data_IF_253438103315
#
_entry.id   IF_253438103315
#
_cell.length_a   1.000
_cell.length_b   1.000
_cell.length_c   1.000
_cell.angle_alpha   90.00
_cell.angle_beta   90.00
_cell.angle_gamma   90.00
#
_symmetry.space_group_name_H-M   'P 1'
#
loop_
_entity.id
_entity.type
_entity.pdbx_description
1 polymer ?
#
# COMPACT_ATOMS: atom_id res chain seq x y z
N UNK A 1 44.53 -9.03 -54.38
CA UNK A 1 43.31 -9.31 -54.21
C UNK A 1 43.13 -8.95 -52.98
N UNK A 2 42.92 -8.02 -52.29
CA UNK A 2 43.07 -6.64 -50.61
C UNK A 2 42.51 -5.89 -50.79
N UNK A 3 41.33 -6.01 -51.11
CA UNK A 3 40.52 -4.70 -50.89
C UNK A 3 38.43 -4.82 -50.34
N UNK A 4 38.96 -5.21 -49.11
CA UNK A 4 37.37 -5.47 -49.12
C UNK A 4 36.72 -5.51 -47.64
N UNK A 5 38.03 -5.26 -46.69
CA UNK A 5 37.12 -4.83 -44.90
C UNK A 5 37.69 -3.78 -44.82
N UNK A 6 37.99 -2.45 -45.46
CA UNK A 6 37.75 -0.95 -45.38
C UNK A 6 36.55 -0.40 -45.69
N UNK A 7 35.86 -1.21 -46.73
CA UNK A 7 34.65 -0.37 -47.05
C UNK A 7 33.29 -0.15 -46.65
N UNK A 8 32.91 -1.42 -45.75
CA UNK A 8 32.13 -1.86 -44.75
C UNK A 8 31.64 -0.90 -43.70
N UNK A 9 33.01 -0.30 -43.22
CA UNK A 9 33.10 0.92 -42.31
C UNK A 9 32.39 2.10 -41.99
N UNK A 10 31.74 2.04 -44.17
CA UNK A 10 31.93 3.59 -44.49
C UNK A 10 30.43 3.51 -44.78
N UNK A 11 29.36 2.27 -44.24
CA UNK A 11 28.08 1.92 -44.72
C UNK A 11 27.14 2.53 -43.39
N UNK A 12 27.60 2.60 -42.48
CA UNK A 12 26.96 2.29 -41.50
C UNK A 12 26.83 4.30 -40.90
N UNK A 13 25.52 4.95 -40.53
CA UNK A 13 25.86 6.54 -40.45
C UNK A 13 26.15 5.87 -38.92
N UNK A 14 27.20 7.18 -38.41
CA UNK A 14 27.56 7.17 -37.31
C UNK A 14 26.41 8.10 -36.06
N UNK A 15 25.37 8.51 -36.91
CA UNK A 15 24.13 8.76 -35.48
C UNK A 15 23.99 7.51 -35.21
N UNK A 16 23.73 6.36 -36.07
CA UNK A 16 23.91 5.02 -35.52
C UNK A 16 24.70 4.25 -34.79
N UNK A 17 25.56 4.80 -35.37
CA UNK A 17 26.66 4.27 -33.84
C UNK A 17 26.69 4.61 -32.53
N UNK A 18 26.56 5.83 -32.73
CA UNK A 18 26.41 6.54 -31.40
C UNK A 18 25.35 6.36 -30.58
N UNK A 19 24.27 6.32 -31.32
CA UNK A 19 22.61 5.73 -30.72
C UNK A 19 22.81 4.28 -30.34
N UNK A 20 23.80 3.31 -30.78
CA UNK A 20 24.08 2.25 -30.36
C UNK A 20 24.55 1.51 -29.08
N UNK A 21 25.94 2.94 -29.06
CA UNK A 21 26.56 3.23 -27.80
C UNK A 21 26.08 3.69 -27.11
N UNK A 22 25.22 4.47 -27.32
CA UNK A 22 23.83 5.13 -25.69
C UNK A 22 23.26 4.33 -25.32
N UNK A 23 22.55 3.26 -25.83
CA UNK A 23 21.00 2.22 -25.74
C UNK A 23 22.25 1.09 -25.09
N UNK A 24 23.54 0.70 -25.29
CA UNK A 24 24.48 -0.38 -24.61
C UNK A 24 24.91 0.00 -23.25
N UNK A 25 25.12 1.44 -23.38
CA UNK A 25 25.32 1.76 -21.99
C UNK A 25 24.32 1.92 -20.83
N UNK A 26 23.09 2.79 -21.64
CA UNK A 26 21.81 2.78 -20.85
C UNK A 26 21.41 1.18 -20.24
N UNK A 27 21.58 0.08 -21.01
CA UNK A 27 21.39 -1.16 -20.90
C UNK A 27 21.96 -2.05 -19.55
N UNK A 28 23.22 -1.42 -19.66
CA UNK A 28 24.39 -2.31 -18.73
C UNK A 28 24.09 -1.01 -17.63
N UNK A 29 23.37 0.25 -17.29
CA UNK A 29 23.33 0.77 -16.05
C UNK A 29 21.83 0.10 -15.58
N UNK A 30 20.93 -0.32 -16.62
CA UNK A 30 19.85 -0.81 -16.03
C UNK A 30 20.00 -2.06 -15.26
N UNK A 31 21.20 -2.68 -16.13
CA UNK A 31 21.30 -3.97 -15.93
C UNK A 31 22.28 -4.39 -14.03
N UNK A 32 23.13 -3.58 -13.85
CA UNK A 32 23.89 -2.88 -12.92
C UNK A 32 22.72 -2.86 -11.42
N UNK A 33 21.70 -1.52 -11.67
CA UNK A 33 20.62 -1.60 -10.90
C UNK A 33 19.90 -2.42 -10.42
N UNK A 34 19.28 -3.35 -11.28
CA UNK A 34 18.74 -4.54 -11.58
C UNK A 34 19.19 -5.81 -10.83
N UNK A 35 21.03 -5.84 -10.94
CA UNK A 35 20.98 -6.94 -10.46
C UNK A 35 21.68 -6.65 -8.68
N UNK A 36 22.19 -5.03 -8.24
CA UNK A 36 22.45 -4.45 -6.87
C UNK A 36 20.50 -4.66 -6.25
N UNK A 37 19.54 -4.49 -6.51
CA UNK A 37 18.47 -4.71 -6.21
C UNK A 37 18.33 -6.17 -5.83
N UNK A 38 18.41 -7.01 -6.74
CA UNK A 38 18.14 -8.37 -6.59
C UNK A 38 19.09 -8.77 -5.63
N UNK A 39 20.39 -8.24 -5.37
CA UNK A 39 21.32 -8.93 -4.61
C UNK A 39 20.74 -8.24 -3.08
N UNK A 40 20.36 -7.19 -3.17
CA UNK A 40 20.00 -6.59 -1.91
C UNK A 40 18.88 -7.49 -1.36
N UNK A 41 17.73 -8.02 -2.29
CA UNK A 41 16.72 -8.47 -2.24
C UNK A 41 16.71 -10.18 -1.41
N UNK A 42 17.91 -10.90 -1.84
CA UNK A 42 18.50 -12.05 -0.90
C UNK A 42 19.11 -11.98 -0.13
N UNK A 43 19.65 -11.29 0.49
CA UNK A 43 20.49 -10.84 1.79
C UNK A 43 19.11 -10.79 2.23
N UNK A 44 18.04 -9.69 2.24
CA UNK A 44 17.26 -9.56 3.08
C UNK A 44 15.73 -9.76 2.54
N UNK A 45 15.44 -11.34 2.14
CA UNK A 45 14.01 -11.35 1.65
C UNK A 45 12.77 -10.71 1.79
N UNK A 46 12.82 -10.11 3.27
CA UNK A 46 11.72 -9.49 3.70
C UNK A 46 11.42 -7.74 3.39
N UNK A 47 13.28 -7.36 3.28
CA UNK A 47 13.11 -6.48 3.04
C UNK A 47 11.96 -5.42 2.21
N UNK A 48 11.67 -5.97 1.11
CA UNK A 48 10.47 -5.46 0.29
C UNK A 48 9.09 -5.39 0.66
N UNK A 49 9.18 -6.45 1.51
CA UNK A 49 8.12 -6.79 2.16
C UNK A 49 7.77 -5.48 4.06
N UNK A 50 8.97 -5.09 3.76
CA UNK A 50 8.85 -3.93 4.78
C UNK A 50 8.76 -2.91 4.39
N UNK A 51 9.04 -2.32 3.11
CA UNK A 51 9.05 -1.19 2.21
C UNK A 51 7.51 -0.59 2.84
N UNK A 52 7.37 0.96 2.65
CA UNK A 52 5.77 1.73 2.85
C UNK A 52 5.11 0.88 1.64
N UNK A 53 3.77 1.13 1.67
CA UNK A 53 2.98 -0.08 0.58
C UNK A 53 3.37 0.76 -0.94
N UNK A 54 3.19 2.26 -0.72
CA UNK A 54 3.95 3.16 -2.35
C UNK A 54 4.89 2.93 -2.44
N UNK A 55 6.18 3.12 -1.82
CA UNK A 55 7.48 2.35 -2.11
C UNK A 55 7.58 1.06 -3.09
N UNK A 56 7.19 -0.03 -1.76
CA UNK A 56 6.97 -0.85 -2.47
C UNK A 56 5.99 -1.44 -3.52
N UNK A 57 5.29 -1.05 -3.98
CA UNK A 57 4.75 -0.83 -5.37
C UNK A 57 5.59 -0.34 -6.21
N UNK A 58 6.22 1.12 -6.21
CA UNK A 58 7.20 1.21 -7.21
C UNK A 58 8.28 0.47 -7.37
N UNK A 59 8.72 -0.17 -6.25
CA UNK A 59 10.08 -1.00 -6.63
C UNK A 59 9.46 -2.69 -7.30
N UNK A 60 8.65 -2.88 -6.83
CA UNK A 60 8.04 -3.82 -8.15
C UNK A 60 7.84 -3.43 -9.37
N UNK A 61 7.19 -2.47 -9.43
CA UNK A 61 7.24 -1.94 -10.93
C UNK A 61 8.73 -1.45 -11.49
N UNK A 62 9.04 -0.59 -11.06
CA UNK A 62 10.40 -0.60 -11.56
C UNK A 62 11.46 -1.99 -12.13
N UNK A 63 11.05 -3.16 -11.12
CA UNK A 63 11.63 -4.14 -11.43
C UNK A 63 10.74 -5.17 -13.00
N UNK A 64 9.65 -4.84 -12.99
CA UNK A 64 8.61 -4.97 -14.12
C UNK A 64 9.76 -4.23 -15.22
N UNK A 65 9.24 -3.18 -15.43
CA UNK A 65 10.31 -1.83 -16.28
C UNK A 65 11.37 -2.49 -16.56
N UNK A 66 11.83 -2.25 -15.71
CA UNK A 66 13.58 -2.93 -16.06
C UNK A 66 13.32 -4.91 -17.34
N UNK A 67 13.15 -5.31 -16.67
CA UNK A 67 13.05 -6.55 -17.01
C UNK A 67 12.25 -6.70 -18.94
N UNK A 68 11.31 -6.09 -18.99
CA UNK A 68 10.84 -5.41 -19.73
C UNK A 68 11.35 -5.03 -20.92
N UNK A 69 11.78 -3.72 -20.62
CA UNK A 69 12.83 -2.64 -21.43
C UNK A 69 14.32 -4.04 -21.85
N UNK A 70 14.74 -4.48 -20.75
CA UNK A 70 15.86 -5.16 -21.61
C UNK A 70 15.54 -6.41 -22.39
N UNK A 71 14.28 -7.24 -22.35
CA UNK A 71 13.77 -7.94 -23.01
C UNK A 71 13.20 -7.27 -24.70
N UNK A 72 12.53 -6.12 -24.49
CA UNK A 72 12.27 -4.75 -25.58
C UNK A 72 13.75 -4.80 -26.42
N UNK A 73 14.91 -4.65 -25.89
CA UNK A 73 15.87 -4.52 -26.74
C UNK A 73 16.47 -5.80 -27.01
N UNK A 74 16.32 -6.55 -26.08
CA UNK A 74 17.04 -7.95 -26.64
C UNK A 74 16.33 -8.07 -28.17
N UNK A 75 14.86 -8.23 -28.17
CA UNK A 75 13.85 -8.25 -29.76
C UNK A 75 14.34 -7.55 -30.51
N UNK A 76 14.77 -5.99 -30.18
CA UNK A 76 15.21 -5.03 -31.49
C UNK A 76 16.31 -5.70 -31.58
N UNK A 77 17.44 -6.21 -31.18
CA UNK A 77 18.70 -6.24 -31.58
C UNK A 77 18.29 -8.22 -32.78
N UNK A 78 17.43 -8.39 -32.12
CA UNK A 78 17.07 -9.49 -33.21
C UNK A 78 16.56 -9.52 -34.33
N UNK A 79 16.17 -7.99 -34.69
CA UNK A 79 15.19 -7.37 -35.70
C UNK A 79 13.79 -7.72 -35.44
N UNK A 80 13.32 -8.11 -34.63
CA UNK A 80 11.95 -8.29 -34.32
C UNK A 80 11.47 -6.88 -33.40
N UNK A 81 10.45 -6.45 -34.20
CA UNK A 81 9.93 -5.27 -33.58
C UNK A 81 8.69 -5.44 -32.57
N UNK A 82 9.32 -4.48 -31.42
CA UNK A 82 8.51 -4.81 -30.08
C UNK A 82 6.98 -4.97 -30.30
N UNK A 83 6.63 -4.02 -30.92
CA UNK A 83 5.50 -2.97 -31.58
C UNK A 83 4.23 -4.46 -32.11
N UNK A 84 4.92 -5.12 -33.04
CA UNK A 84 4.50 -6.60 -33.46
C UNK A 84 4.23 -7.26 -32.67
N UNK A 85 5.27 -7.68 -31.49
CA UNK A 85 5.41 -8.89 -30.12
C UNK A 85 4.65 -8.32 -29.24
N UNK A 86 3.72 -9.86 -28.37
CA UNK A 86 3.46 -10.24 -27.49
C UNK A 86 3.20 -8.82 -26.49
N UNK A 87 5.19 -8.81 -26.45
CA UNK A 87 5.49 -7.59 -25.38
C UNK A 87 4.39 -6.73 -25.09
N UNK A 88 4.08 -5.87 -26.24
CA UNK A 88 3.35 -4.94 -26.17
C UNK A 88 2.32 -4.64 -25.31
N UNK A 89 1.86 -5.55 -24.65
CA UNK A 89 0.66 -5.86 -24.07
C UNK A 89 1.42 -5.93 -22.74
N UNK A 90 2.54 -5.92 -22.02
CA UNK A 90 2.84 -5.71 -21.22
C UNK A 90 3.40 -4.43 -20.89
N UNK A 91 4.02 -3.84 -22.48
CA UNK A 91 4.42 -2.78 -21.99
C UNK A 91 3.27 -1.79 -21.68
N UNK A 92 2.09 -1.87 -22.40
CA UNK A 92 0.69 -1.01 -21.92
C UNK A 92 0.58 -1.35 -20.63
N UNK A 93 0.83 -2.91 -20.42
CA UNK A 93 -0.11 -3.15 -18.81
C UNK A 93 0.87 -2.06 -17.87
N UNK A 94 1.99 -2.14 -17.96
CA UNK A 94 2.74 -1.60 -17.05
C UNK A 94 2.60 -0.01 -17.03
N UNK A 95 2.53 1.03 -18.10
CA UNK A 95 2.17 1.83 -18.01
C UNK A 95 1.07 2.33 -17.44
N UNK A 96 -0.22 1.38 -17.57
CA UNK A 96 -1.50 1.60 -16.75
C UNK A 96 -1.23 1.26 -15.50
N UNK A 97 -0.31 0.66 -14.98
CA UNK A 97 0.16 0.31 -13.83
C UNK A 97 0.69 1.80 -13.14
N UNK A 98 1.62 2.22 -14.04
CA UNK A 98 2.74 3.08 -13.26
C UNK A 98 1.66 5.03 -13.24
N UNK A 99 0.52 4.73 -14.31
CA UNK A 99 -0.62 5.88 -14.17
C UNK A 99 -1.12 5.70 -13.24
N UNK A 100 -1.69 4.65 -12.37
CA UNK A 100 -2.16 3.96 -11.03
C UNK A 100 -1.54 4.44 -10.21
N UNK A 101 0.01 4.48 -9.61
CA UNK A 101 0.95 4.64 -8.88
C UNK A 101 0.93 6.47 -8.70
N UNK A 102 1.29 6.35 -10.03
CA UNK A 102 1.05 8.25 -10.09
C UNK A 102 -0.21 9.16 -10.06
N UNK A 103 -1.31 8.57 -9.45
CA UNK A 103 -2.43 9.47 -8.96
C UNK A 103 -2.64 9.37 -7.57
N UNK A 104 -1.53 7.93 -6.66
CA UNK A 104 -1.66 7.87 -4.95
C UNK A 104 -0.49 8.98 -4.55
N UNK A 105 0.54 9.36 -5.97
CA UNK A 105 1.72 10.65 -5.28
C UNK A 105 0.70 11.90 -5.15
N UNK A 106 -0.43 12.12 -6.34
CA UNK A 106 -0.95 13.17 -5.59
C UNK A 106 -1.92 13.51 -4.79
N UNK A 107 -2.47 11.80 -3.83
CA UNK A 107 -2.99 12.15 -2.64
C UNK A 107 -2.45 12.55 -1.34
N UNK A 108 -1.35 11.33 -1.22
CA UNK A 108 -0.24 12.40 0.05
C UNK A 108 -0.05 13.51 -0.03
N UNK A 109 0.06 15.00 -1.21
CA UNK A 109 0.14 16.07 -1.93
C UNK A 109 -1.13 16.70 -1.39
N UNK A 110 -2.48 15.85 -1.82
CA UNK A 110 -3.61 16.41 -1.21
C UNK A 110 -4.11 17.02 -0.35
N UNK A 111 -4.83 18.27 0.04
CA UNK A 111 -5.23 18.22 1.40
C UNK A 111 -6.00 17.12 1.48
N UNK A 112 -6.20 16.70 2.90
CA UNK A 112 -7.17 15.20 3.31
C UNK A 112 -8.87 15.90 2.88
N UNK A 113 -9.21 14.63 1.68
CA UNK A 113 -10.07 15.58 0.78
C UNK A 113 -11.52 15.50 2.32
N UNK A 114 -12.09 16.36 2.16
CA UNK A 114 -12.90 16.84 3.07
C UNK A 114 -14.27 16.05 3.31
N UNK A 115 -14.56 15.33 2.22
CA UNK A 115 -15.19 13.97 2.48
C UNK A 115 -15.10 13.00 3.70
N UNK A 116 -13.60 12.90 4.13
CA UNK A 116 -12.93 11.91 5.33
C UNK A 116 -12.77 13.31 6.53
N UNK A 117 -13.62 14.40 6.25
CA UNK A 117 -13.94 15.55 7.58
C UNK A 117 -15.33 14.99 8.45
N UNK A 118 -15.17 14.01 9.10
CA UNK A 118 -16.29 14.23 9.62
C UNK A 118 -16.88 15.21 10.31
N UNK A 119 -18.15 15.79 9.81
CA UNK A 119 -18.86 16.75 10.05
C UNK A 119 -19.70 16.31 11.57
N UNK A 120 -18.88 16.53 12.65
CA UNK A 120 -19.24 16.53 14.24
C UNK A 120 -20.62 17.29 14.94
N UNK A 121 -20.86 18.30 13.91
CA UNK A 121 -22.27 19.02 14.19
C UNK A 121 -23.08 18.15 13.77
N UNK A 122 -23.29 17.49 12.56
CA UNK A 122 -24.40 16.99 11.67
C UNK A 122 -24.28 15.22 12.65
N UNK A 123 -22.98 14.80 13.00
CA UNK A 123 -23.19 13.40 13.70
C UNK A 123 -23.74 13.82 15.15
N UNK A 124 -23.38 14.79 15.87
CA UNK A 124 -24.76 15.10 17.03
C UNK A 124 -25.92 15.40 16.65
N UNK A 125 -26.55 15.76 15.28
CA UNK A 125 -27.63 16.06 15.48
C UNK A 125 -27.84 14.53 15.02
N UNK A 126 -27.70 14.00 14.25
CA UNK A 126 -28.36 12.41 14.02
C UNK A 126 -28.30 11.53 14.64
N UNK A 127 -26.98 11.65 16.04
CA UNK A 127 -27.05 10.48 17.55
C UNK A 127 -28.08 10.77 18.14
N UNK A 128 -28.38 12.21 18.78
CA UNK A 128 -29.20 13.25 19.30
C UNK A 128 -30.59 12.79 18.75
N UNK A 129 -30.81 12.29 17.64
CA UNK A 129 -32.62 12.04 17.09
C UNK A 129 -32.86 10.72 17.34
N UNK A 130 -31.24 10.26 16.67
CA UNK A 130 -31.63 8.50 16.65
C UNK A 130 -31.64 7.45 18.00
N UNK A 131 -31.05 8.07 18.95
CA UNK A 131 -31.17 7.27 20.29
C UNK A 131 -32.43 7.57 21.09
N UNK A 132 -33.03 6.93 21.68
CA UNK A 132 -34.30 7.62 22.21
C UNK A 132 -33.87 7.50 23.55
N UNK A 133 -33.06 6.82 24.25
CA UNK A 133 -32.23 6.68 25.67
C UNK A 133 -31.04 7.36 26.08
N UNK A 134 -30.84 8.70 26.12
CA UNK A 134 -30.01 9.56 25.58
C UNK A 134 -30.35 9.81 27.40
N UNK A 135 -29.59 10.11 28.36
CA UNK A 135 -29.65 10.84 29.49
C UNK A 135 -30.06 12.54 29.49
N UNK A 136 -30.29 12.90 30.04
CA UNK A 136 -30.38 14.50 29.88
C UNK A 136 -29.01 15.33 29.68
N UNK A 137 -27.84 14.73 30.42
CA UNK A 137 -26.56 15.55 30.39
C UNK A 137 -26.47 14.77 28.96
N UNK A 138 -26.33 13.83 28.35
CA UNK A 138 -25.57 13.45 26.87
C UNK A 138 -26.75 14.07 25.99
N UNK A 139 -27.96 14.41 26.09
CA UNK A 139 -28.73 15.02 25.35
C UNK A 139 -28.61 16.55 25.00
N UNK A 140 -27.87 17.27 26.34
CA UNK A 140 -27.14 18.76 26.55
C UNK A 140 -26.20 18.89 25.49
N UNK A 141 -25.38 18.02 26.40
CA UNK A 141 -23.88 17.94 25.39
C UNK A 141 -23.86 17.65 23.57
N UNK A 142 -24.52 16.81 23.97
CA UNK A 142 -24.89 16.44 21.79
C UNK A 142 -25.77 17.81 21.45
N UNK A 143 -26.69 18.81 22.07
CA UNK A 143 -27.28 19.77 21.09
C UNK A 143 -25.86 21.09 21.48
N UNK A 144 -24.91 21.21 22.48
CA UNK A 144 -23.88 21.85 22.24
C UNK A 144 -23.12 21.85 21.02
N UNK A 145 -22.71 20.45 21.19
CA UNK A 145 -21.88 20.08 19.88
C UNK A 145 -22.52 20.60 18.75
N UNK A 146 -24.27 19.78 18.54
CA UNK A 146 -24.85 20.35 17.10
C UNK A 146 -24.74 21.88 16.91
N UNK A 147 -24.41 22.76 17.75
CA UNK A 147 -24.30 24.45 17.78
C UNK A 147 -23.19 25.24 17.22
N UNK A 148 -21.98 24.34 17.18
CA UNK A 148 -20.67 24.62 17.39
C UNK A 148 -20.40 25.24 18.03
N UNK A 149 -20.82 25.08 19.07
CA UNK A 149 -20.70 25.43 20.88
C UNK A 149 -19.57 24.62 21.44
N UNK A 150 -18.00 24.80 20.80
CA UNK A 150 -17.21 24.52 21.30
C UNK A 150 -16.54 25.24 22.61
N UNK A 151 -17.44 24.97 24.23
CA UNK A 151 -16.83 24.60 24.98
C UNK A 151 -15.88 23.34 24.71
N UNK A 152 -14.51 23.96 24.85
CA UNK A 152 -13.50 22.88 24.53
C UNK A 152 -13.65 21.71 25.73
N UNK A 153 -14.02 20.57 25.48
CA UNK A 153 -13.63 19.30 26.23
C UNK A 153 -12.22 19.45 27.07
N UNK A 154 -12.21 20.40 27.60
CA UNK A 154 -11.33 20.31 28.91
C UNK A 154 -11.93 19.00 29.48
N UNK A 155 -11.65 18.08 28.88
CA UNK A 155 -11.09 16.79 30.06
C UNK A 155 -10.65 17.43 30.97
N UNK A 156 -11.51 17.67 32.13
CA UNK A 156 -10.49 17.30 33.61
C UNK A 156 -9.57 16.60 33.30
N UNK A 157 -8.21 16.82 33.16
CA UNK A 157 -6.91 16.49 33.53
C UNK A 157 -7.40 16.03 34.62
N UNK A 158 -8.06 14.30 34.86
CA UNK A 158 -8.00 13.74 36.02
C UNK A 158 -6.62 14.09 36.22
N UNK A 159 -5.65 14.63 37.59
CA UNK A 159 -4.72 14.58 37.58
C UNK A 159 -3.89 12.89 37.31
N UNK A 160 -2.80 12.93 36.97
CA UNK A 160 -1.89 11.87 36.79
C UNK A 160 -1.85 11.09 38.07
N UNK A 161 -2.57 9.54 38.49
CA UNK A 161 -1.90 9.41 39.12
C UNK A 161 -0.55 8.44 39.18
N UNK A 162 0.29 8.56 39.92
CA UNK A 162 1.55 8.35 40.03
C UNK A 162 1.15 6.75 39.05
N UNK A 163 2.03 6.66 37.97
CA UNK A 163 2.37 5.52 37.18
C UNK A 163 2.80 3.96 37.92
N UNK A 164 1.88 3.26 38.18
CA UNK A 164 2.38 1.55 38.10
C UNK A 164 3.47 1.60 37.04
N UNK A 165 4.01 1.07 36.82
CA UNK A 165 4.81 0.53 36.17
C UNK A 165 4.16 0.15 34.89
N UNK A 166 4.10 0.50 33.68
CA UNK A 166 3.22 0.35 32.37
C UNK A 166 4.48 -1.23 31.90
N UNK A 167 3.53 -2.00 32.00
CA UNK A 167 4.07 -3.44 30.61
C UNK A 167 3.95 -2.73 29.28
N UNK A 168 4.69 -3.14 28.16
CA UNK A 168 5.07 -2.67 27.22
C UNK A 168 3.48 -3.02 26.50
N UNK A 169 3.03 -2.03 25.85
CA UNK A 169 1.75 -2.14 24.56
C UNK A 169 1.63 -3.31 24.18
N UNK A 170 2.75 -3.66 23.53
CA UNK A 170 2.57 -4.90 23.12
C UNK A 170 2.28 -6.49 23.80
N UNK A 171 2.87 -6.31 25.06
CA UNK A 171 2.66 -7.24 26.37
C UNK A 171 1.04 -6.97 26.90
N UNK A 172 0.41 -5.71 26.72
CA UNK A 172 -0.90 -5.51 27.23
C UNK A 172 -1.97 -5.99 26.15
N UNK A 173 -1.23 -5.91 24.63
CA UNK A 173 -2.07 -6.78 23.73
C UNK A 173 -1.76 -7.95 23.87
N UNK A 174 -0.82 -8.71 24.09
CA UNK A 174 -0.70 -10.00 24.31
C UNK A 174 -1.95 -10.36 25.11
N UNK A 175 -1.27 -10.03 26.55
CA UNK A 175 -2.42 -10.16 27.83
C UNK A 175 -3.88 -10.39 26.67
N UNK A 176 -4.34 -8.99 25.91
CA UNK A 176 -5.69 -8.82 25.71
C UNK A 176 -6.34 -10.26 24.97
N UNK A 177 -5.12 -11.11 23.76
CA UNK A 177 -6.11 -11.39 23.08
C UNK A 177 -5.67 -12.46 23.27
N UNK A 178 -4.74 -13.07 24.67
CA UNK A 178 -4.79 -14.47 25.56
C UNK A 178 -6.17 -14.68 26.06
N UNK A 179 -6.56 -13.47 26.68
CA UNK A 179 -7.84 -13.60 27.83
C UNK A 179 -8.74 -13.75 26.30
N UNK A 180 -9.04 -12.96 25.91
CA UNK A 180 -10.01 -12.87 24.24
C UNK A 180 -10.28 -14.75 23.77
N UNK A 181 -8.92 -15.08 23.54
CA UNK A 181 -9.20 -16.58 23.06
C UNK A 181 -9.38 -17.77 24.28
N UNK A 182 -8.84 -17.24 25.30
CA UNK A 182 -9.66 -18.28 26.46
C UNK A 182 -10.78 -18.22 26.88
N UNK A 183 -11.57 -16.55 26.59
CA UNK A 183 -13.05 -17.05 26.64
C UNK A 183 -13.88 -17.24 25.31
N UNK A 184 -12.90 -17.31 24.33
CA UNK A 184 -13.91 -18.11 22.94
C UNK A 184 -13.50 -19.39 23.25
N UNK A 185 -12.67 -20.20 23.98
CA UNK A 185 -12.63 -21.93 24.39
C UNK A 185 -13.11 -21.97 25.12
N UNK A 186 -13.48 -21.19 26.21
CA UNK A 186 -14.79 -21.66 27.02
C UNK A 186 -14.16 -22.56 28.28
N UNK A 187 -14.34 -21.47 29.31
CA UNK A 187 -14.38 -22.36 30.78
C UNK A 187 -15.21 -22.19 30.99
N UNK A 188 -15.68 -23.54 31.21
CA UNK A 188 -17.07 -24.17 31.13
C UNK A 188 -17.23 -23.79 32.93
N UNK A 189 -18.06 -22.53 32.94
CA UNK A 189 -18.31 -22.11 33.78
C UNK A 189 -19.81 -21.05 34.06
N UNK A 190 -20.39 -21.31 33.36
CA UNK A 190 -21.87 -20.51 33.45
C UNK A 190 -22.12 -18.77 33.67
N UNK A 191 -21.93 -18.39 32.55
CA UNK A 191 -23.43 -17.49 32.53
C UNK A 191 -22.45 -15.88 31.60
N UNK A 192 -22.56 -16.54 30.65
CA UNK A 192 -22.86 -15.17 29.44
C UNK A 192 -23.81 -16.05 28.14
N UNK A 193 -25.36 -15.56 27.97
CA UNK A 193 -25.93 -15.26 26.58
C UNK A 193 -25.90 -14.57 25.71
N UNK A 194 -24.93 -15.07 24.66
CA UNK A 194 -25.13 -14.08 23.40
C UNK A 194 -25.22 -14.63 22.13
N UNK A 195 -25.77 -13.58 21.14
CA UNK A 195 -26.78 -14.06 20.41
C UNK A 195 -25.84 -15.01 19.38
N UNK A 196 -25.73 -16.02 19.18
CA UNK A 196 -25.12 -16.65 18.35
C UNK A 196 -26.07 -17.84 18.13
N UNK A 197 -27.37 -17.88 17.50
CA UNK A 197 -27.76 -19.01 16.79
C UNK A 197 -26.99 -19.71 15.65
N UNK A 198 -26.04 -20.79 16.05
CA UNK A 198 -25.78 -21.84 15.70
C UNK A 198 -26.78 -23.04 14.89
N UNK A 199 -27.66 -22.23 13.63
CA UNK A 199 -28.40 -23.31 12.57
C UNK A 199 -27.00 -24.26 12.00
N UNK A 200 -27.37 -25.33 12.61
CA UNK A 200 -26.84 -26.65 12.58
C UNK A 200 -27.36 -26.91 11.04
N UNK A 201 -26.95 -27.00 9.87
CA UNK A 201 -26.87 -27.47 8.70
C UNK A 201 -26.78 -28.94 8.90
N UNK A 202 -27.12 -30.29 9.45
CA UNK A 202 -26.48 -31.94 8.32
C UNK A 202 -28.25 -32.81 8.78
N UNK A 203 -27.95 -33.24 7.65
CA UNK A 203 -29.39 -34.41 7.16
C UNK A 203 -28.55 -35.71 7.75
N UNK A 204 -29.84 -36.79 7.70
CA UNK A 204 -29.17 -38.32 7.61
C UNK A 204 -29.63 -39.16 9.20
N UNK A 205 -30.67 -39.75 8.65
CA UNK A 205 -31.34 -41.59 8.55
C UNK A 205 -32.15 -41.39 8.51
#
# INVERSE_FOLDING_TARGET
MAATSADAASAVPPSAVSAAEDMLAAAESVGDHLSQLLAAAREDPDAVAELPPLLRARTFLAVAQAATSLFAVRLRCSGIDPDEHPIKKEIERLSLCQEKLNRFDDWEKAPLRPTTTLNTQAAARFIGHSLSHLTSDQKRSMQAISRGERKGWSGQKRKPEPLAEKKSVRAAAEEFLAKATQELIGNSDNRVKGPVILLSDEDED
#
